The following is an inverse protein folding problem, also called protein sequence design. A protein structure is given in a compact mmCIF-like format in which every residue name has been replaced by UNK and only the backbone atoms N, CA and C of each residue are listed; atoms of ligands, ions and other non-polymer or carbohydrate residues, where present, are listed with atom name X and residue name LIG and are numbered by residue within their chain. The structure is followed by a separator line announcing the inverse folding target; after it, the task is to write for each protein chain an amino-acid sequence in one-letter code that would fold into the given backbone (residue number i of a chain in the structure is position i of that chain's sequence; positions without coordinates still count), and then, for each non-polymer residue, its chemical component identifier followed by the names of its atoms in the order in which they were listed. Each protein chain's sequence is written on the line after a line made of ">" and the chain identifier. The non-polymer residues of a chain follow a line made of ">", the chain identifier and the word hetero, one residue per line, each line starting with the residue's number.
data_IF_257085859067
#
_entry.id   IF_257085859067
#
_cell.length_a   1.000
_cell.length_b   1.000
_cell.length_c   1.000
_cell.angle_alpha   90.00
_cell.angle_beta   90.00
_cell.angle_gamma   90.00
#
_symmetry.space_group_name_H-M   'P 1'
#
loop_
_entity.id
_entity.type
_entity.pdbx_description
1 polymer ?
#
# COMPACT_ATOMS: atom_id res chain seq x y z
N UNK A 1 -9.02 -20.48 48.35
CA UNK A 1 -9.10 -19.14 47.08
C UNK A 1 -8.59 -20.10 45.90
N UNK A 2 -9.36 -19.83 44.30
CA UNK A 2 -8.93 -20.74 43.41
C UNK A 2 -8.04 -19.56 42.52
N UNK A 3 -6.87 -19.69 41.84
CA UNK A 3 -6.41 -19.16 40.94
C UNK A 3 -6.18 -19.99 39.89
N UNK A 4 -6.09 -19.82 38.64
CA UNK A 4 -5.58 -19.94 37.08
C UNK A 4 -4.60 -20.78 36.93
N UNK A 5 -4.43 -21.87 36.96
CA UNK A 5 -3.18 -22.34 37.04
C UNK A 5 -2.41 -22.37 35.92
N UNK A 6 -3.14 -22.18 34.40
CA UNK A 6 -3.04 -22.40 33.07
C UNK A 6 -3.73 -21.57 32.04
N UNK A 7 -3.21 -21.17 30.96
CA UNK A 7 -3.70 -19.70 30.19
C UNK A 7 -5.02 -20.29 29.79
N UNK A 8 -4.87 -21.39 29.37
CA UNK A 8 -6.55 -22.18 28.63
C UNK A 8 -6.43 -23.63 28.77
N UNK A 9 -8.02 -24.04 28.24
CA UNK A 9 -7.83 -25.76 28.55
C UNK A 9 -8.75 -25.50 26.95
N UNK A 10 -7.89 -26.70 26.13
CA UNK A 10 -8.79 -26.79 24.76
C UNK A 10 -8.98 -28.33 24.74
N UNK A 11 -10.08 -28.71 24.16
CA UNK A 11 -11.10 -29.79 23.85
C UNK A 11 -10.71 -29.79 22.35
N UNK A 12 -10.00 -30.85 21.64
CA UNK A 12 -9.95 -31.35 20.55
C UNK A 12 -10.63 -32.08 20.07
N UNK A 13 -12.05 -31.92 18.87
CA UNK A 13 -13.02 -32.47 18.51
C UNK A 13 -13.46 -33.12 17.33
N UNK A 14 -12.40 -32.42 16.58
CA UNK A 14 -11.96 -33.08 15.16
C UNK A 14 -10.05 -33.23 15.04
N UNK A 15 -9.40 -33.16 13.96
CA UNK A 15 -7.95 -33.57 13.87
C UNK A 15 -7.78 -31.67 13.27
N UNK A 16 -6.65 -31.28 13.40
CA UNK A 16 -6.98 -29.84 13.64
C UNK A 16 -6.03 -29.86 12.40
N UNK A 17 -6.43 -28.88 11.30
CA UNK A 17 -6.52 -28.99 9.95
C UNK A 17 -4.53 -28.07 10.06
N UNK A 18 -3.74 -28.08 8.93
CA UNK A 18 -2.35 -27.77 9.30
C UNK A 18 -3.29 -25.85 8.37
N UNK A 19 -2.90 -25.07 9.38
CA UNK A 19 -2.89 -23.37 8.31
C UNK A 19 -1.80 -23.58 7.56
N UNK A 20 -2.31 -23.81 6.56
CA UNK A 20 -1.15 -23.52 5.73
C UNK A 20 -1.12 -22.33 5.06
N UNK A 21 -0.08 -20.84 6.26
CA UNK A 21 0.23 -19.82 5.20
C UNK A 21 0.61 -19.46 4.56
N UNK A 22 0.05 -18.95 3.35
CA UNK A 22 1.44 -18.37 2.24
C UNK A 22 2.67 -17.57 2.84
N UNK A 23 3.60 -18.87 2.25
CA UNK A 23 4.85 -18.21 2.98
C UNK A 23 5.20 -17.35 2.05
N UNK A 24 5.94 -16.26 2.34
CA UNK A 24 5.99 -15.02 1.85
C UNK A 24 7.07 -15.05 0.87
N UNK A 25 6.80 -14.03 -0.31
CA UNK A 25 7.47 -14.52 -1.66
C UNK A 25 8.72 -14.89 -0.77
N UNK A 26 9.48 -16.24 -1.67
CA UNK A 26 10.80 -16.99 -0.97
C UNK A 26 11.78 -15.88 -1.23
N UNK A 27 11.51 -14.84 -2.48
CA UNK A 27 12.67 -13.96 -3.08
C UNK A 27 12.98 -12.39 -2.20
N UNK A 28 12.15 -12.30 -1.49
CA UNK A 28 12.21 -10.33 -1.24
C UNK A 28 11.18 -10.41 0.30
N UNK A 29 10.80 -11.31 1.36
CA UNK A 29 10.56 -10.83 2.28
C UNK A 29 10.86 -9.52 3.09
N UNK A 30 12.00 -8.76 3.22
CA UNK A 30 12.66 -7.29 3.13
C UNK A 30 11.78 -6.30 2.76
N UNK A 31 11.24 -6.25 1.26
CA UNK A 31 9.84 -5.75 1.18
C UNK A 31 8.75 -5.49 2.15
N UNK A 32 8.70 -6.32 2.58
CA UNK A 32 6.92 -6.04 3.83
C UNK A 32 7.73 -5.21 5.04
N UNK A 33 8.80 -5.64 5.69
CA UNK A 33 9.40 -5.04 6.64
C UNK A 33 9.52 -3.65 6.87
N UNK A 34 9.32 -3.16 7.64
CA UNK A 34 8.95 -3.40 8.97
C UNK A 34 7.15 -3.30 8.93
N UNK A 35 6.50 -3.26 7.99
CA UNK A 35 5.39 -3.41 8.15
C UNK A 35 4.43 -4.72 8.06
N UNK A 36 5.18 -5.80 7.98
CA UNK A 36 4.40 -7.32 8.59
C UNK A 36 6.24 -7.46 9.23
N UNK A 37 5.76 -8.21 10.90
CA UNK A 37 7.47 -8.48 12.08
C UNK A 37 6.73 -9.56 12.34
N UNK A 38 7.37 -10.92 12.74
CA UNK A 38 7.30 -11.91 13.50
C UNK A 38 5.63 -11.87 13.15
N UNK A 39 5.74 -12.11 11.55
CA UNK A 39 3.99 -12.38 11.05
C UNK A 39 2.74 -11.99 11.83
N UNK A 40 3.36 -10.70 12.45
CA UNK A 40 2.28 -9.75 13.02
C UNK A 40 2.23 -8.44 11.99
N UNK A 41 0.84 -7.68 12.03
CA UNK A 41 0.67 -6.59 11.27
C UNK A 41 1.42 -5.51 12.11
N UNK A 42 2.52 -4.30 11.47
CA UNK A 42 2.86 -3.18 12.46
C UNK A 42 2.77 -2.29 11.31
N UNK A 43 1.96 -1.40 11.17
CA UNK A 43 1.42 -0.42 10.57
C UNK A 43 0.02 0.52 10.42
N UNK A 44 -0.28 1.17 10.45
CA UNK A 44 -1.95 2.24 10.30
C UNK A 44 -1.52 2.08 8.41
N UNK A 45 -3.23 1.92 7.62
CA UNK A 45 -3.29 1.77 6.70
C UNK A 45 -4.34 3.15 6.68
N UNK A 46 -4.01 4.09 6.22
CA UNK A 46 -4.44 5.41 5.49
C UNK A 46 -5.44 5.45 4.50
N UNK A 47 -6.58 5.65 4.08
CA UNK A 47 -7.39 5.49 2.83
C UNK A 47 -7.69 6.58 3.22
N UNK A 48 -8.42 7.57 1.69
CA UNK A 48 -8.92 8.76 1.51
C UNK A 48 -10.01 8.48 2.38
N UNK A 49 -11.30 9.97 2.40
CA UNK A 49 -12.18 10.08 3.17
C UNK A 49 -13.09 9.89 1.81
N UNK A 50 -14.21 8.66 2.22
CA UNK A 50 -14.96 9.27 1.03
C UNK A 50 -16.33 10.66 0.54
N UNK A 51 -16.22 11.22 2.26
CA UNK A 51 -16.80 12.40 2.06
C UNK A 51 -15.93 13.36 1.85
N UNK A 52 -16.32 14.28 0.63
CA UNK A 52 -15.76 15.90 0.10
C UNK A 52 -15.42 16.46 0.79
N UNK A 53 -14.14 16.95 0.78
CA UNK A 53 -13.19 17.39 1.22
C UNK A 53 -11.88 18.27 0.62
N UNK A 54 -10.83 18.65 1.48
CA UNK A 54 -9.87 19.34 0.78
C UNK A 54 -10.55 20.77 -0.38
N UNK A 55 -9.67 21.33 -1.23
CA UNK A 55 -9.64 22.49 -2.42
C UNK A 55 -10.47 22.09 -3.16
N UNK A 56 -10.05 20.56 -3.76
CA UNK A 56 -10.83 19.81 -4.71
C UNK A 56 -11.99 19.49 -4.42
N UNK A 57 -12.68 19.06 -3.29
CA UNK A 57 -13.78 18.70 -2.79
C UNK A 57 -14.31 17.25 -3.59
N UNK A 58 -13.23 16.15 -4.09
CA UNK A 58 -13.45 15.32 -4.26
C UNK A 58 -13.45 14.34 -3.36
N UNK A 59 -14.47 13.23 -3.72
CA UNK A 59 -14.65 11.64 -2.95
C UNK A 59 -13.83 10.76 -3.25
N UNK A 60 -13.09 9.98 -2.37
CA UNK A 60 -12.29 8.53 -2.56
C UNK A 60 -13.32 7.78 -3.20
N UNK A 61 -12.51 7.05 -3.75
CA UNK A 61 -13.28 5.36 -4.27
C UNK A 61 -12.21 4.13 -3.77
N UNK A 62 -11.06 4.79 -3.35
CA UNK A 62 -9.98 4.17 -3.29
C UNK A 62 -9.83 2.97 -1.93
N UNK A 63 -10.38 3.35 -1.27
CA UNK A 63 -10.78 2.43 -0.24
C UNK A 63 -11.14 1.04 -0.75
N UNK A 64 -12.18 0.39 -1.74
CA UNK A 64 -12.48 -0.40 -2.22
C UNK A 64 -11.52 -1.23 -2.37
N UNK A 65 -10.53 -0.62 -3.39
CA UNK A 65 -9.29 -1.41 -4.22
C UNK A 65 -8.47 -1.72 -3.10
N UNK A 66 -8.24 -0.79 -2.00
CA UNK A 66 -7.42 -1.47 -0.93
C UNK A 66 -7.46 -2.91 -0.09
N UNK A 67 -9.17 -3.34 -0.48
CA UNK A 67 -9.18 -4.56 0.15
C UNK A 67 -8.46 -5.87 -0.58
N UNK A 68 -8.40 -5.97 -1.33
CA UNK A 68 -7.46 -6.90 -2.35
C UNK A 68 -5.66 -6.77 -1.86
N UNK A 69 -5.19 -5.42 -1.36
CA UNK A 69 -3.98 -5.31 -1.05
C UNK A 69 -4.03 -5.74 0.57
N UNK A 70 -5.34 -5.53 1.49
CA UNK A 70 -5.30 -5.81 2.80
C UNK A 70 -5.74 -7.54 2.66
N UNK A 71 -6.27 -8.42 2.26
CA UNK A 71 -6.46 -9.73 1.65
C UNK A 71 -4.83 -10.07 1.33
N UNK A 72 -4.09 -9.82 0.87
CA UNK A 72 -2.66 -9.75 0.29
C UNK A 72 -1.76 -9.92 1.67
N UNK A 73 -1.89 -9.12 2.07
CA UNK A 73 -1.23 -8.72 3.58
C UNK A 73 -1.39 -9.41 4.48
N UNK A 74 -2.52 -9.88 4.77
CA UNK A 74 -3.33 -10.62 5.78
C UNK A 74 -2.89 -11.91 5.28
N UNK A 75 -2.42 -12.41 4.32
CA UNK A 75 -1.79 -14.00 3.93
C UNK A 75 -0.98 -14.43 4.00
N UNK A 76 -0.16 -12.97 4.82
CA UNK A 76 1.30 -13.28 5.81
C UNK A 76 1.43 -13.73 6.79
N UNK A 77 -0.03 -13.43 7.75
CA UNK A 77 0.09 -12.81 9.11
C UNK A 77 -0.40 -14.04 9.86
N UNK A 78 -0.10 -14.30 11.25
CA UNK A 78 -0.43 -15.34 11.97
C UNK A 78 -2.20 -14.63 13.05
N UNK A 79 -2.02 -13.72 13.05
CA UNK A 79 -2.99 -13.12 13.85
C UNK A 79 -3.46 -11.92 13.38
N UNK A 80 -4.82 -11.23 12.93
CA UNK A 80 -5.48 -10.08 12.97
C UNK A 80 -5.45 -9.13 13.83
N UNK A 81 -4.58 -8.00 13.89
CA UNK A 81 -4.40 -7.30 15.06
C UNK A 81 -6.25 -6.10 15.30
N UNK A 82 -6.38 -5.68 15.98
CA UNK A 82 -7.47 -5.02 16.11
C UNK A 82 -7.40 -3.33 14.96
N UNK A 83 -8.41 -2.81 14.15
CA UNK A 83 -8.91 -2.13 13.21
C UNK A 83 -7.55 -1.37 13.39
N UNK A 84 -6.76 -0.77 12.18
CA UNK A 84 -5.71 -0.30 11.78
C UNK A 84 -5.69 0.63 10.74
N UNK A 85 -6.94 0.41 10.10
CA UNK A 85 -7.87 1.54 9.28
C UNK A 85 -8.15 2.65 9.80
N UNK A 86 -7.71 4.21 8.98
CA UNK A 86 -7.92 5.45 9.72
C UNK A 86 -8.23 5.89 8.27
N UNK A 87 -9.54 6.72 8.10
CA UNK A 87 -9.78 7.68 7.22
C UNK A 87 -8.38 8.83 7.18
N UNK A 88 -7.96 9.35 6.19
CA UNK A 88 -6.90 10.39 5.98
C UNK A 88 -7.66 11.86 6.48
N UNK A 89 -9.08 12.27 7.07
CA UNK A 89 -9.46 13.07 8.31
C UNK A 89 -9.61 12.46 9.87
N UNK A 90 -9.36 11.64 10.41
CA UNK A 90 -9.62 11.25 11.37
C UNK A 90 -7.56 10.77 11.99
N UNK A 91 -6.50 10.70 10.84
CA UNK A 91 -5.36 10.76 11.35
C UNK A 91 -5.28 11.58 12.23
N UNK A 92 -4.07 11.67 13.35
CA UNK A 92 -3.62 12.30 14.12
C UNK A 92 -2.47 12.32 14.20
N UNK A 93 -1.25 13.28 15.02
CA UNK A 93 0.09 12.94 14.71
C UNK A 93 0.70 12.31 14.98
N UNK A 94 0.45 11.84 16.12
CA UNK A 94 0.59 10.25 17.00
C UNK A 94 0.90 9.07 16.09
N UNK A 95 -0.48 9.00 15.05
CA UNK A 95 -0.56 7.79 14.11
C UNK A 95 0.17 8.09 12.86
N UNK A 96 1.03 9.58 12.50
CA UNK A 96 1.90 9.51 11.35
C UNK A 96 3.19 9.05 11.64
N UNK A 97 3.43 9.54 12.78
CA UNK A 97 4.79 8.64 12.98
C UNK A 97 5.07 7.65 13.67
N UNK A 98 3.93 6.57 12.85
CA UNK A 98 4.37 4.75 12.81
C UNK A 98 4.88 4.32 11.52
N UNK A 99 4.79 3.21 11.35
CA UNK A 99 4.70 2.79 10.02
C UNK A 99 3.06 3.26 8.98
N UNK A 100 3.44 3.35 8.18
CA UNK A 100 2.14 3.64 7.46
C UNK A 100 2.07 3.10 5.86
N UNK A 101 0.83 2.37 5.56
CA UNK A 101 0.34 2.31 4.39
C UNK A 101 0.22 3.37 3.58
N UNK A 102 -0.21 3.59 2.73
CA UNK A 102 -1.26 4.86 2.11
C UNK A 102 -1.54 4.87 0.84
N UNK A 103 -2.93 4.61 0.85
CA UNK A 103 -4.05 3.84 -0.69
C UNK A 103 -4.63 5.54 -0.80
N UNK A 104 -4.39 5.79 -2.03
CA UNK A 104 -4.65 6.65 -3.15
C UNK A 104 -4.26 8.39 -2.97
N UNK A 105 -4.86 9.01 -4.24
CA UNK A 105 -3.67 9.72 -4.84
C UNK A 105 -4.15 11.28 -3.99
N UNK A 106 -3.38 12.40 -4.06
CA UNK A 106 -2.84 13.32 -3.40
C UNK A 106 -4.28 14.07 -3.41
N UNK A 107 -5.46 14.25 -4.56
CA UNK A 107 -6.25 14.73 -4.86
C UNK A 107 -7.69 13.86 -3.25
N UNK A 108 -7.50 12.78 -3.38
CA UNK A 108 -8.54 12.50 -2.26
C UNK A 108 -7.79 11.63 -1.00
N UNK A 109 -6.64 11.93 -0.69
CA UNK A 109 -6.08 11.44 0.52
C UNK A 109 -5.00 12.82 0.89
N UNK A 110 -5.28 13.79 1.56
CA UNK A 110 -4.45 14.54 2.13
C UNK A 110 -2.76 14.47 2.69
N UNK A 111 -2.87 12.78 2.80
CA UNK A 111 -1.71 12.13 4.02
C UNK A 111 -0.88 12.23 2.18
N UNK A 112 -1.13 11.90 1.68
CA UNK A 112 -0.67 11.80 0.67
C UNK A 112 -0.16 12.83 -0.28
N UNK A 113 -1.16 14.10 -0.17
CA UNK A 113 -0.79 14.84 -0.66
C UNK A 113 0.45 15.75 -0.16
N UNK A 114 0.80 15.70 1.24
CA UNK A 114 1.54 16.57 2.48
C UNK A 114 2.82 15.84 2.14
N UNK A 115 3.21 14.51 1.87
CA UNK A 115 4.47 14.00 1.54
C UNK A 115 4.68 13.81 -0.09
N UNK A 116 3.89 14.22 -1.22
CA UNK A 116 4.11 13.75 -2.63
C UNK A 116 5.41 14.38 -2.62
N UNK A 117 5.91 15.70 -2.67
CA UNK A 117 6.68 16.29 -3.03
C UNK A 117 8.08 16.06 -2.36
N UNK A 118 8.15 14.43 -1.02
CA UNK A 118 9.30 14.02 -0.95
C UNK A 118 9.48 12.96 -1.05
N UNK A 119 8.67 12.28 -1.59
CA UNK A 119 8.76 10.85 -2.74
C UNK A 119 9.85 11.07 -3.92
N UNK A 120 10.58 9.67 -3.95
CA UNK A 120 11.61 9.92 -5.25
C UNK A 120 10.51 9.65 -6.51
N UNK A 121 9.27 9.42 -6.89
CA UNK A 121 8.65 9.01 -7.66
C UNK A 121 6.76 9.61 -6.82
N UNK A 122 6.49 10.71 -7.60
CA UNK A 122 5.75 11.66 -7.25
C UNK A 122 4.62 12.38 -8.20
N UNK A 123 3.24 12.84 -7.94
CA UNK A 123 2.53 13.36 -8.67
C UNK A 123 2.81 14.69 -9.26
N UNK A 124 3.06 15.48 -10.03
CA UNK A 124 3.55 16.61 -10.42
C UNK A 124 1.90 17.60 -10.99
N UNK A 125 1.37 18.37 -10.25
CA UNK A 125 0.47 19.26 -9.78
C UNK A 125 0.39 20.22 -11.08
N UNK A 126 1.51 20.67 -11.36
CA UNK A 126 1.73 21.73 -12.78
C UNK A 126 1.79 20.64 -13.93
N UNK A 127 1.75 19.52 -14.33
CA UNK A 127 1.60 18.47 -14.83
C UNK A 127 0.28 17.72 -14.84
N UNK A 128 -0.14 18.61 -14.45
CA UNK A 128 -1.96 18.01 -14.55
C UNK A 128 -1.92 16.35 -13.77
N UNK A 129 -1.17 16.62 -12.62
CA UNK A 129 -0.80 15.29 -11.51
C UNK A 129 -0.38 14.27 -12.26
N UNK A 130 0.39 14.39 -13.41
CA UNK A 130 0.95 12.83 -13.92
C UNK A 130 2.04 12.38 -12.89
N UNK A 131 2.58 11.01 -13.21
CA UNK A 131 3.82 10.62 -11.97
C UNK A 131 4.72 11.42 -12.79
N UNK A 132 5.30 11.52 -12.05
CA UNK A 132 7.44 11.87 -12.53
C UNK A 132 8.23 11.61 -11.29
N UNK A 133 9.23 10.99 -11.76
CA UNK A 133 10.14 10.21 -11.32
C UNK A 133 11.52 11.21 -11.42
N UNK A 134 12.10 11.38 -10.34
CA UNK A 134 13.17 12.03 -10.28
C UNK A 134 14.66 11.00 -10.35
N UNK A 135 13.88 9.79 -10.40
CA UNK A 135 14.80 9.14 -10.63
C UNK A 135 15.33 8.95 -11.94
N UNK A 136 14.52 9.03 -12.64
CA UNK A 136 14.72 8.63 -14.36
C UNK A 136 14.66 9.79 -15.18
N UNK A 137 13.90 11.21 -14.59
CA UNK A 137 13.52 12.14 -15.37
C UNK A 137 12.42 11.70 -15.99
N UNK A 138 11.41 10.52 -16.06
CA UNK A 138 10.79 10.20 -17.08
C UNK A 138 9.33 10.90 -16.20
N UNK A 139 8.06 11.26 -17.38
CA UNK A 139 6.79 11.51 -16.64
C UNK A 139 5.98 11.08 -17.01
N UNK A 140 5.10 10.44 -16.41
CA UNK A 140 3.65 9.32 -17.13
C UNK A 140 2.24 9.92 -16.63
N UNK A 141 1.70 10.81 -17.92
CA UNK A 141 0.56 11.04 -18.15
C UNK A 141 -0.96 10.40 -17.64
N UNK A 142 -0.42 9.44 -17.89
CA UNK A 142 -1.78 8.25 -18.45
C UNK A 142 -2.45 8.15 -16.90
N UNK A 143 -4.20 8.10 -17.11
CA UNK A 143 -5.06 7.82 -15.43
C UNK A 143 -4.92 6.65 -15.12
N UNK A 144 -4.34 5.61 -16.24
CA UNK A 144 -3.93 4.28 -15.81
C UNK A 144 -2.98 3.74 -14.71
N UNK A 145 -1.52 5.00 -14.74
CA UNK A 145 -0.50 5.29 -14.61
C UNK A 145 -0.62 5.19 -12.69
N UNK A 146 -0.06 3.97 -11.96
CA UNK A 146 -0.25 3.90 -10.86
C UNK A 146 1.23 4.22 -10.21
N UNK A 147 1.60 4.42 -8.91
CA UNK A 147 2.99 4.53 -8.07
C UNK A 147 3.15 3.50 -7.03
N UNK A 148 4.02 3.05 -7.00
CA UNK A 148 4.19 2.16 -5.73
C UNK A 148 5.79 2.43 -5.14
N UNK A 149 5.68 3.04 -3.81
CA UNK A 149 6.81 4.18 -3.29
C UNK A 149 6.90 3.41 -1.82
N UNK A 150 8.34 2.11 -1.63
CA UNK A 150 8.38 1.99 -0.19
C UNK A 150 9.64 2.82 0.16
N UNK A 151 9.11 4.02 1.51
CA UNK A 151 10.63 4.87 1.54
C UNK A 151 10.39 5.10 3.68
N UNK A 152 11.30 5.89 3.67
CA UNK A 152 11.56 6.03 5.33
C UNK A 152 10.44 7.58 5.10
N UNK A 153 9.43 7.10 6.75
CA UNK A 153 8.54 8.03 6.81
C UNK A 153 8.53 9.61 7.13
N UNK A 154 8.41 10.13 6.49
CA UNK A 154 8.83 11.51 6.39
C UNK A 154 8.08 12.43 7.89
N UNK A 155 7.41 12.05 8.61
CA UNK A 155 6.88 12.25 9.81
C UNK A 155 7.82 11.98 11.39
N UNK A 156 8.35 10.75 10.64
CA UNK A 156 9.84 9.75 11.44
C UNK A 156 10.49 9.03 10.78
N UNK A 157 11.43 9.07 11.00
CA UNK A 157 13.01 8.67 9.53
C UNK A 157 13.06 7.06 10.45
N UNK A 158 12.77 6.53 12.06
CA UNK A 158 12.95 5.41 12.47
C UNK A 158 11.87 4.62 11.80
N UNK A 159 10.23 4.78 11.19
CA UNK A 159 9.49 4.37 10.63
C UNK A 159 9.83 4.33 9.14
N UNK A 160 8.48 3.60 8.35
CA UNK A 160 8.44 2.97 6.96
C UNK A 160 6.96 3.71 6.50
N UNK A 161 6.84 4.11 5.56
CA UNK A 161 5.83 4.70 4.37
C UNK A 161 5.79 3.46 3.21
N UNK A 162 4.79 3.02 3.04
CA UNK A 162 4.45 2.25 1.52
C UNK A 162 3.27 2.88 0.84
N UNK A 163 3.30 4.04 0.19
CA UNK A 163 3.15 4.63 -1.10
C UNK A 163 1.80 3.74 -1.89
N UNK A 164 0.42 3.46 -1.97
CA UNK A 164 -0.05 2.86 -3.73
C UNK A 164 -0.93 3.50 -4.12
N UNK A 165 -1.03 4.56 -5.20
CA UNK A 165 -1.92 5.24 -5.43
C UNK A 165 -1.55 5.54 -6.86
N UNK A 166 -2.50 6.18 -7.79
CA UNK A 166 -2.89 6.97 -8.77
C UNK A 166 -3.43 8.19 -8.89
N UNK A 167 -2.84 9.12 -9.64
CA UNK A 167 -3.86 10.17 -10.13
C UNK A 167 -5.39 9.87 -9.80
N UNK A 168 -5.84 8.83 -10.64
CA UNK A 168 -6.95 8.43 -10.48
C UNK A 168 -7.02 6.74 -9.94
N UNK A 169 -8.50 6.53 -9.94
CA UNK A 169 -9.05 4.95 -9.15
C UNK A 169 -8.64 4.19 -10.17
N UNK A 170 -8.19 4.56 -11.10
CA UNK A 170 -7.87 3.19 -12.52
C UNK A 170 -6.26 3.28 -12.35
N UNK A 171 -5.46 4.16 -12.11
CA UNK A 171 -4.09 4.22 -11.42
C UNK A 171 -3.91 3.33 -10.16
N UNK A 172 -4.75 3.84 -9.00
CA UNK A 172 -4.85 3.11 -7.83
C UNK A 172 -4.76 1.57 -7.77
N UNK A 173 -5.91 1.33 -8.73
CA UNK A 173 -6.13 0.27 -8.98
C UNK A 173 -4.86 -0.68 -9.94
N UNK A 174 -4.24 0.10 -10.89
CA UNK A 174 -2.96 -0.72 -11.58
C UNK A 174 -2.05 -1.02 -10.49
N UNK A 175 -1.53 0.17 -9.91
CA UNK A 175 -0.56 0.15 -8.51
C UNK A 175 -1.20 -1.39 -7.80
N UNK A 176 -2.31 -1.23 -7.50
CA UNK A 176 -2.45 -2.34 -6.52
C UNK A 176 -2.54 -4.04 -6.95
N UNK A 177 -3.20 -3.71 -8.53
CA UNK A 177 -3.07 -4.98 -9.23
C UNK A 177 -1.57 -5.44 -9.44
N UNK A 178 -0.83 -4.57 -9.62
CA UNK A 178 0.91 -4.54 -10.05
C UNK A 178 1.66 -4.99 -8.59
N UNK A 179 1.00 -4.69 -7.26
CA UNK A 179 1.63 -5.04 -6.30
C UNK A 179 1.46 -6.63 -6.15
N UNK A 180 0.22 -7.27 -6.32
CA UNK A 180 -0.76 -8.24 -6.08
C UNK A 180 0.12 -9.57 -7.04
N UNK A 181 0.58 -9.09 -8.27
CA UNK A 181 0.57 -10.07 -9.60
C UNK A 181 2.58 -9.77 -10.11
N UNK A 182 2.64 -8.66 -9.60
CA UNK A 182 4.32 -8.66 -10.06
C UNK A 182 5.56 -8.12 -9.21
N UNK A 183 4.60 -8.74 -7.30
CA UNK A 183 5.45 -8.19 -6.19
C UNK A 183 6.94 -8.35 -6.33
N UNK A 184 7.12 -9.52 -6.75
CA UNK A 184 8.92 -10.00 -7.03
C UNK A 184 9.35 -8.97 -7.30
N UNK A 185 9.00 -8.97 -8.70
CA UNK A 185 9.69 -7.79 -9.70
C UNK A 185 9.53 -6.18 -9.17
N UNK A 186 8.54 -5.86 -7.82
CA UNK A 186 8.15 -4.33 -7.21
C UNK A 186 9.57 -4.20 -5.74
N UNK A 187 9.45 -5.59 -5.80
CA UNK A 187 10.32 -5.68 -4.16
C UNK A 187 11.86 -5.58 -5.26
N UNK A 188 12.18 -5.77 -6.05
CA UNK A 188 13.24 -5.55 -6.67
C UNK A 188 14.12 -4.14 -6.50
N UNK A 189 12.79 -3.39 -6.54
CA UNK A 189 13.03 -1.70 -6.62
C UNK A 189 13.50 -1.59 -7.87
N UNK A 190 13.56 -0.06 -8.01
CA UNK A 190 13.59 0.93 -9.20
C UNK A 190 14.98 0.62 -10.30
N UNK A 191 14.65 0.63 -11.40
CA UNK A 191 15.26 -0.16 -12.77
C UNK A 191 16.44 0.36 -12.93
N UNK A 192 16.87 2.13 -12.48
CA UNK A 192 17.89 3.02 -12.46
C UNK A 192 18.40 2.76 -11.26
N UNK A 193 18.29 2.93 -10.09
CA UNK A 193 18.79 2.71 -8.66
C UNK A 193 17.92 1.82 -7.98
N UNK A 194 18.54 0.58 -7.88
CA UNK A 194 17.90 -0.42 -7.40
C UNK A 194 17.46 -0.53 -5.83
N UNK A 195 18.27 0.23 -4.95
CA UNK A 195 18.50 0.67 -3.66
C UNK A 195 16.97 1.45 -3.25
N UNK A 196 16.60 2.51 -4.31
CA UNK A 196 15.14 3.11 -4.17
C UNK A 196 13.89 1.87 -4.78
N UNK A 197 13.15 1.87 -3.57
CA UNK A 197 11.87 1.08 -3.88
C UNK A 197 10.91 1.94 -4.08
N UNK A 198 10.96 2.20 -5.65
CA UNK A 198 9.97 3.21 -5.74
C UNK A 198 9.51 2.59 -7.45
N UNK A 199 8.30 2.41 -8.14
CA UNK A 199 8.25 1.79 -9.09
C UNK A 199 7.23 2.53 -9.46
N UNK A 200 6.75 2.61 -11.06
CA UNK A 200 5.52 2.86 -12.08
C UNK A 200 5.04 2.09 -12.78
N UNK A 201 3.84 1.73 -12.42
CA UNK A 201 3.08 0.84 -13.30
C UNK A 201 1.76 1.72 -14.21
N UNK A 202 1.64 0.59 -15.63
CA UNK A 202 0.41 1.04 -15.90
C UNK A 202 -0.76 0.01 -16.00
N UNK A 203 -1.48 0.45 -16.16
CA UNK A 203 -2.73 -0.46 -16.26
C UNK A 203 -2.84 -0.74 -17.74
N UNK A 204 -3.36 -2.28 -17.79
CA UNK A 204 -3.89 -2.79 -19.13
C UNK A 204 -4.87 -3.80 -18.75
N UNK A 205 -5.76 -3.68 -20.17
CA UNK A 205 -7.05 -3.98 -20.32
C UNK A 205 -6.88 -4.80 -21.37
N UNK A 206 -6.26 -6.29 -20.83
CA UNK A 206 -6.54 -7.37 -22.08
C UNK A 206 -7.92 -8.27 -22.63
N UNK A 207 -8.72 -8.39 -21.77
CA UNK A 207 -10.10 -8.98 -22.21
C UNK A 207 -11.03 -7.43 -22.74
N UNK A 208 -10.18 -6.52 -22.90
CA UNK A 208 -11.04 -5.31 -23.84
C UNK A 208 -12.94 -5.08 -22.68
N UNK A 209 -12.86 -5.96 -21.68
CA UNK A 209 -14.19 -5.47 -20.78
C UNK A 209 -14.41 -3.67 -19.84
N UNK A 210 -13.27 -2.94 -20.19
CA UNK A 210 -12.90 -1.59 -20.04
C UNK A 210 -12.31 -1.72 -18.43
N UNK A 211 -11.73 -2.88 -17.79
CA UNK A 211 -11.27 -3.03 -16.06
C UNK A 211 -10.20 -3.44 -16.91
N UNK A 212 -9.04 -2.52 -15.32
CA UNK A 212 -7.65 -3.32 -15.69
C UNK A 212 -7.64 -4.58 -14.98
N UNK A 213 -7.28 -5.34 -15.86
CA UNK A 213 -7.16 -7.02 -15.11
C UNK A 213 -5.40 -7.01 -15.68
N UNK A 214 -4.53 -6.35 -15.88
CA UNK A 214 -3.45 -6.44 -16.04
C UNK A 214 -1.99 -4.89 -15.74
N UNK A 215 -1.01 -5.36 -15.60
CA UNK A 215 -0.14 -4.18 -15.99
C UNK A 215 1.05 -4.24 -15.66
N UNK A 216 1.84 -3.67 -16.44
CA UNK A 216 3.52 -3.36 -17.50
C UNK A 216 3.78 -2.36 -16.06
N UNK A 217 5.14 -3.17 -15.63
CA UNK A 217 6.28 -2.16 -15.03
C UNK A 217 6.94 -1.39 -15.82
N UNK A 218 6.80 0.16 -15.93
CA UNK A 218 6.93 1.12 -16.68
C UNK A 218 8.31 1.39 -15.96
N UNK A 219 9.27 0.93 -14.82
CA UNK A 219 10.12 1.61 -13.81
C UNK A 219 10.32 0.87 -12.89
#
# INVERSE_FOLDING_TARGET
>A
YYRLTEPAFVIRLKELEEAHKQILPKDNPEFLKPFIENDQFNANIIVGSPDPHGPEKARSRDGYYGIDLALFIGSFLSYTPMPSVRLDTEVRDDDLKKNLIIIGGPIVNKITAEINRKMPIFFDQDLQWAIHSSVSGNTYPSDESGLIVKSKNPYNHNHHLLLVAGKRYSGTRAAIIGFLKKFDDISKGNVHDRSIKAKVVEGVDLDSDGLIDSVEIRE
#
